data_IF_491220781050
#
_entry.id   IF_491220781050
#
_cell.length_a   1.000
_cell.length_b   1.000
_cell.length_c   1.000
_cell.angle_alpha   90.00
_cell.angle_beta   90.00
_cell.angle_gamma   90.00
#
_symmetry.space_group_name_H-M   'P 1'
#
loop_
_entity.id
_entity.type
_entity.pdbx_description
1 polymer ?
#
# COMPACT_ATOMS: atom_id res chain seq x y z
N UNK A 1 -56.34 43.93 37.36
CA UNK A 1 -54.92 43.23 37.92
C UNK A 1 -54.08 42.42 37.23
N UNK A 2 -53.73 43.00 36.38
CA UNK A 2 -52.36 41.88 35.56
C UNK A 2 -52.70 41.78 34.38
N UNK A 3 -52.49 42.32 33.15
CA UNK A 3 -51.61 41.60 31.70
C UNK A 3 -51.24 40.39 30.95
N UNK A 4 -52.09 40.84 30.28
CA UNK A 4 -51.68 39.49 29.17
C UNK A 4 -50.59 39.66 28.92
N UNK A 5 -49.77 38.49 28.78
CA UNK A 5 -49.20 38.42 27.30
C UNK A 5 -48.51 36.63 27.05
N UNK A 6 -48.91 36.42 25.89
CA UNK A 6 -48.47 35.85 24.64
C UNK A 6 -47.24 34.94 24.14
N UNK A 7 -47.84 33.69 23.71
CA UNK A 7 -46.99 32.56 23.44
C UNK A 7 -45.61 33.13 22.37
N UNK A 8 -44.98 32.69 22.60
CA UNK A 8 -43.96 32.59 21.47
C UNK A 8 -43.39 31.21 21.34
N UNK A 9 -43.11 30.10 20.41
CA UNK A 9 -42.91 28.97 20.54
C UNK A 9 -41.56 28.83 19.69
N UNK A 10 -40.46 28.90 19.97
CA UNK A 10 -39.23 28.81 19.58
C UNK A 10 -38.72 27.61 18.88
N UNK A 11 -39.48 26.87 18.12
CA UNK A 11 -38.63 25.30 16.92
C UNK A 11 -37.60 26.50 17.01
N UNK A 12 -36.30 25.74 17.10
CA UNK A 12 -35.05 25.76 16.50
C UNK A 12 -34.99 24.24 15.84
N UNK A 13 -34.96 24.08 15.06
CA UNK A 13 -34.69 23.59 13.93
C UNK A 13 -33.30 23.55 13.51
N UNK A 14 -32.06 22.67 14.53
CA UNK A 14 -30.73 22.44 14.16
C UNK A 14 -30.95 21.49 12.61
N UNK A 15 -31.34 22.14 11.52
CA UNK A 15 -30.41 21.34 10.32
C UNK A 15 -28.92 21.16 10.45
N UNK A 16 -29.21 19.51 10.78
CA UNK A 16 -27.97 18.89 10.83
C UNK A 16 -27.99 18.25 9.54
N UNK A 17 -27.62 19.41 8.94
CA UNK A 17 -26.84 19.01 7.00
C UNK A 17 -25.57 17.75 7.40
N UNK A 18 -25.35 17.38 8.11
CA UNK A 18 -24.26 15.82 8.17
C UNK A 18 -24.16 16.22 6.80
N UNK A 19 -23.01 16.86 6.14
CA UNK A 19 -22.45 16.21 4.76
C UNK A 19 -22.19 15.35 5.01
N UNK A 20 -22.64 14.21 4.79
CA UNK A 20 -22.37 12.25 4.54
C UNK A 20 -21.60 11.90 3.53
N UNK A 21 -20.33 12.65 3.85
CA UNK A 21 -19.40 11.34 3.44
C UNK A 21 -19.34 10.42 4.13
N UNK A 22 -20.28 9.15 3.58
CA UNK A 22 -20.00 7.89 4.17
C UNK A 22 -18.73 7.51 3.51
N UNK A 23 -18.29 6.40 4.29
CA UNK A 23 -17.04 5.96 3.89
C UNK A 23 -16.74 5.24 2.97
N UNK A 24 -16.09 5.64 2.46
CA UNK A 24 -15.93 4.67 1.01
C UNK A 24 -15.57 3.66 1.35
N UNK A 25 -16.31 2.80 0.32
CA UNK A 25 -15.81 1.07 0.54
C UNK A 25 -14.23 1.14 0.23
N UNK A 26 -13.86 -0.33 0.71
CA UNK A 26 -12.47 -0.81 1.02
C UNK A 26 -12.12 -0.23 -0.87
N UNK A 27 -10.68 0.27 -0.60
CA UNK A 27 -10.10 0.69 -2.05
C UNK A 27 -11.18 1.54 -3.00
N UNK A 28 -11.98 2.13 -2.97
CA UNK A 28 -12.34 3.09 -3.41
C UNK A 28 -12.05 4.69 -2.95
N UNK A 29 -11.47 5.10 -4.07
CA UNK A 29 -10.78 6.91 -3.99
C UNK A 29 -11.07 7.87 -4.46
N UNK A 30 -11.63 9.28 -4.05
CA UNK A 30 -11.68 10.16 -4.30
C UNK A 30 -11.01 11.18 -5.46
N UNK A 31 -10.67 9.98 -6.65
CA UNK A 31 -10.03 10.45 -7.41
C UNK A 31 -10.10 10.41 -8.84
N UNK A 32 -10.22 10.88 -10.07
CA UNK A 32 -10.80 9.78 -11.34
C UNK A 32 -9.67 9.41 -11.87
N UNK A 33 -10.03 8.16 -12.65
CA UNK A 33 -9.01 7.28 -13.42
C UNK A 33 -8.16 7.53 -13.55
N UNK A 34 -7.75 8.27 -14.23
CA UNK A 34 -6.50 9.22 -15.47
C UNK A 34 -5.84 9.74 -13.83
N UNK A 35 -6.00 10.36 -12.78
CA UNK A 35 -5.33 10.82 -12.32
C UNK A 35 -4.39 9.77 -11.21
N UNK A 36 -5.71 8.89 -10.91
CA UNK A 36 -5.24 7.67 -10.35
C UNK A 36 -3.91 6.96 -11.27
N UNK A 37 -4.07 6.88 -12.20
CA UNK A 37 -3.16 5.82 -12.92
C UNK A 37 -2.12 6.50 -12.92
N UNK A 38 -2.13 7.97 -13.38
CA UNK A 38 -0.60 8.96 -13.44
C UNK A 38 0.47 8.92 -11.89
N UNK A 39 -0.28 9.03 -11.02
CA UNK A 39 -0.07 9.04 -9.86
C UNK A 39 0.80 7.78 -9.38
N UNK A 40 0.20 6.47 -9.83
CA UNK A 40 0.43 5.16 -9.14
C UNK A 40 1.78 4.66 -10.50
N UNK A 41 1.46 5.11 -11.85
CA UNK A 41 2.60 4.64 -12.51
C UNK A 41 4.03 5.80 -12.94
N UNK A 42 3.94 6.79 -11.81
CA UNK A 42 5.15 7.61 -11.81
C UNK A 42 5.97 7.47 -10.74
N UNK A 43 5.04 6.26 -9.97
CA UNK A 43 6.18 6.40 -8.37
C UNK A 43 7.05 4.55 -8.38
N UNK A 44 7.88 4.80 -7.89
CA UNK A 44 8.86 3.48 -7.74
C UNK A 44 8.67 2.74 -6.40
N UNK A 45 7.60 3.45 -5.66
CA UNK A 45 7.24 3.00 -4.05
C UNK A 45 8.70 2.69 -3.42
N UNK A 46 9.24 3.96 -3.22
CA UNK A 46 10.59 4.31 -2.30
C UNK A 46 10.33 4.26 -0.81
N UNK A 47 9.00 4.96 -0.32
CA UNK A 47 8.78 4.47 0.95
C UNK A 47 8.53 2.99 1.36
N UNK A 48 7.81 2.47 0.81
CA UNK A 48 7.60 0.95 0.62
C UNK A 48 9.33 0.46 0.82
N UNK A 49 9.78 0.40 -0.48
CA UNK A 49 11.81 -0.18 0.02
C UNK A 49 12.25 0.28 0.84
N UNK A 50 11.97 1.53 1.14
CA UNK A 50 13.34 2.47 2.26
C UNK A 50 12.13 1.41 3.66
N UNK A 51 10.94 1.36 4.03
CA UNK A 51 10.34 0.60 5.13
C UNK A 51 10.76 -0.85 4.95
N UNK A 52 10.27 -1.68 3.83
CA UNK A 52 10.13 -3.30 3.93
C UNK A 52 11.45 -3.49 3.42
N UNK A 53 12.28 -3.06 2.57
CA UNK A 53 13.34 -3.80 2.50
C UNK A 53 14.57 -4.65 3.19
N UNK A 54 14.55 -5.57 3.18
CA UNK A 54 15.25 -6.85 4.56
C UNK A 54 16.72 -6.33 4.01
N UNK A 55 17.35 -7.33 3.09
CA UNK A 55 18.82 -6.91 2.68
C UNK A 55 19.38 -7.14 1.58
N UNK A 56 18.36 -7.41 1.04
CA UNK A 56 19.26 -8.01 -0.72
C UNK A 56 18.26 -6.02 -1.40
N UNK A 57 19.50 -6.14 -2.30
CA UNK A 57 19.24 -4.55 -2.95
C UNK A 57 18.21 -4.99 -3.95
N UNK A 58 16.98 -4.41 -3.85
CA UNK A 58 16.29 -4.16 -5.52
C UNK A 58 16.03 -3.17 -5.65
N UNK A 59 15.57 -3.75 -7.13
CA UNK A 59 14.71 -1.95 -7.99
C UNK A 59 12.92 -2.28 -8.37
N UNK A 60 12.58 -1.55 -8.49
CA UNK A 60 11.23 -1.19 -8.71
C UNK A 60 10.77 -0.18 -9.98
N UNK A 61 10.04 -1.18 -11.14
CA UNK A 61 10.14 -0.78 -12.00
C UNK A 61 8.41 -0.80 -12.32
N UNK A 62 7.91 0.84 -12.90
CA UNK A 62 6.34 0.54 -13.01
C UNK A 62 6.49 0.63 -14.21
N UNK A 63 5.18 -0.40 -14.43
CA UNK A 63 4.51 -0.50 -15.82
C UNK A 63 3.28 -0.32 -16.01
N UNK A 64 2.32 0.54 -16.87
CA UNK A 64 1.07 0.43 -17.08
C UNK A 64 0.18 0.70 -18.28
N UNK A 65 -1.09 -0.07 -18.50
CA UNK A 65 -1.72 0.30 -19.05
C UNK A 65 -2.79 1.35 -19.17
N UNK A 66 -3.07 2.50 -19.38
CA UNK A 66 -3.47 4.15 -19.54
C UNK A 66 -5.37 3.37 -18.98
N UNK A 67 -5.19 4.14 -17.82
CA UNK A 67 -6.70 4.07 -17.27
C UNK A 67 -7.23 2.30 -16.80
N UNK A 68 -6.61 1.42 -16.58
CA UNK A 68 -6.54 -0.08 -16.48
C UNK A 68 -5.94 -0.67 -15.48
N UNK A 69 -4.46 -0.90 -15.40
CA UNK A 69 -4.01 -1.43 -14.51
C UNK A 69 -2.14 -0.49 -14.67
N UNK A 70 -1.43 -0.60 -13.46
CA UNK A 70 -0.15 -0.79 -13.23
C UNK A 70 0.65 -1.60 -12.34
N UNK A 71 1.34 -2.30 -12.73
CA UNK A 71 2.32 -3.47 -12.59
C UNK A 71 3.54 -2.92 -11.91
N UNK A 72 3.68 -2.91 -10.96
CA UNK A 72 5.39 -2.75 -10.30
C UNK A 72 6.50 -4.61 -9.90
N UNK A 73 7.05 -4.62 -11.25
CA UNK A 73 8.08 -5.27 -10.97
C UNK A 73 9.19 -5.09 -10.23
N UNK A 74 9.50 -5.84 -9.20
CA UNK A 74 10.60 -5.92 -8.47
C UNK A 74 11.76 -6.68 -8.88
N UNK A 75 12.97 -6.61 -8.99
CA UNK A 75 13.97 -7.02 -9.57
C UNK A 75 14.88 -7.24 -8.88
N UNK A 76 16.44 -8.33 -8.41
CA UNK A 76 17.60 -8.18 -7.55
C UNK A 76 18.51 -8.75 -8.43
N UNK A 77 19.53 -8.22 -8.64
CA UNK A 77 20.69 -9.22 -9.63
C UNK A 77 20.34 -8.92 -10.58
N UNK A 78 19.23 -8.49 -11.21
CA UNK A 78 18.57 -9.03 -12.65
C UNK A 78 17.30 -9.71 -12.53
N UNK A 79 17.35 -10.52 -11.84
CA UNK A 79 16.15 -11.49 -11.42
C UNK A 79 14.81 -11.17 -11.04
N UNK A 80 13.86 -11.37 -11.46
CA UNK A 80 12.63 -10.96 -10.88
C UNK A 80 12.20 -11.87 -9.49
N UNK A 81 12.04 -10.72 -8.53
CA UNK A 81 12.03 -11.84 -7.20
C UNK A 81 10.35 -11.25 -6.78
N UNK A 82 9.76 -10.51 -7.20
CA UNK A 82 8.61 -9.98 -6.98
C UNK A 82 7.66 -9.52 -8.21
N UNK A 83 6.42 -9.59 -8.22
CA UNK A 83 4.79 -8.55 -8.96
C UNK A 83 4.30 -8.41 -8.32
N UNK A 84 3.50 -7.29 -8.42
CA UNK A 84 2.30 -7.02 -7.93
C UNK A 84 1.43 -5.86 -9.06
N UNK A 85 0.53 -5.87 -8.80
CA UNK A 85 -0.04 -5.38 -9.57
C UNK A 85 -1.48 -4.47 -9.14
N UNK A 86 -2.03 -2.95 -9.63
CA UNK A 86 -3.35 -2.26 -8.98
C UNK A 86 -4.11 -2.72 -10.10
N UNK A 87 -5.11 -2.74 -10.37
CA UNK A 87 -6.29 -2.68 -11.34
C UNK A 87 -7.16 -2.00 -10.96
N UNK A 88 -7.42 -0.95 -11.88
CA UNK A 88 -8.08 0.27 -12.08
C UNK A 88 -9.51 0.45 -12.92
N UNK A 89 -10.74 0.37 -12.03
CA UNK A 89 -11.91 0.61 -12.31
C UNK A 89 -12.67 1.61 -11.87
N UNK A 90 -13.16 2.40 -12.68
CA UNK A 90 -13.88 3.77 -12.65
C UNK A 90 -15.50 3.20 -12.07
N UNK A 91 -15.17 3.81 -10.68
CA UNK A 91 -17.03 4.14 -10.23
C UNK A 91 -17.88 5.33 -10.73
N UNK A 92 -17.42 6.25 -10.78
CA UNK A 92 -17.27 7.11 -11.17
C UNK A 92 -16.56 8.11 -12.30
N UNK A 93 -17.06 9.70 -12.19
CA UNK A 93 -16.31 10.44 -12.84
C UNK A 93 -15.06 11.30 -12.02
N UNK A 94 -15.72 10.82 -10.66
CA UNK A 94 -14.31 11.67 -9.63
C UNK A 94 -13.91 10.46 -8.38
N UNK A 95 -14.30 9.03 -8.91
CA UNK A 95 -13.98 7.67 -7.85
C UNK A 95 -13.46 6.64 -8.71
N UNK A 96 -12.36 6.36 -8.54
CA UNK A 96 -11.79 4.93 -8.69
C UNK A 96 -11.73 3.97 -7.75
N UNK A 97 -11.81 2.89 -8.01
CA UNK A 97 -11.74 1.27 -7.04
C UNK A 97 -10.21 1.19 -7.45
N UNK A 98 -9.50 0.16 -6.76
CA UNK A 98 -8.24 -0.06 -6.92
C UNK A 98 -7.97 -1.34 -6.23
N UNK A 99 -8.18 -2.42 -6.74
CA UNK A 99 -7.61 -4.06 -6.55
C UNK A 99 -6.58 -3.96 -6.59
N UNK A 100 -5.77 -4.39 -5.79
CA UNK A 100 -4.52 -4.88 -5.78
C UNK A 100 -3.92 -6.62 -5.76
N UNK A 101 -3.50 -7.19 -6.49
CA UNK A 101 -2.98 -8.47 -6.53
C UNK A 101 -1.47 -8.56 -6.51
N UNK A 102 -1.10 -9.33 -5.85
CA UNK A 102 0.42 -9.57 -5.54
C UNK A 102 0.47 -11.45 -6.31
N UNK A 103 1.76 -11.15 -6.73
CA UNK A 103 2.40 -12.55 -7.55
C UNK A 103 1.53 -13.80 -6.58
N UNK A 104 1.43 -14.68 -6.92
CA UNK A 104 1.35 -16.38 -6.13
C UNK A 104 2.47 -16.38 -5.31
N UNK A 105 3.08 -17.71 -4.77
CA UNK A 105 4.45 -18.28 -4.18
C UNK A 105 3.99 -19.26 -4.81
N UNK A 106 5.06 -19.62 -6.05
CA UNK A 106 4.66 -21.13 -6.40
C UNK A 106 5.02 -22.54 -5.75
N UNK A 107 4.62 -22.39 -4.67
CA UNK A 107 5.15 -23.46 -3.83
C UNK A 107 3.74 -23.76 -3.18
N UNK A 108 2.96 -22.75 -2.51
CA UNK A 108 1.80 -23.04 -1.90
C UNK A 108 0.62 -22.33 -2.75
N UNK A 109 0.75 -21.30 -3.34
CA UNK A 109 -0.43 -20.70 -4.10
C UNK A 109 -1.19 -19.43 -3.85
N UNK A 110 -0.33 -19.28 -1.94
CA UNK A 110 -0.76 -17.94 -1.20
C UNK A 110 0.43 -16.63 -2.07
N UNK A 111 0.06 -15.38 -1.56
CA UNK A 111 0.73 -14.21 -1.52
C UNK A 111 2.60 -14.79 -1.35
N UNK A 112 3.06 -14.13 -2.96
CA UNK A 112 4.63 -14.01 -1.96
C UNK A 112 4.67 -12.91 -0.68
N UNK A 113 5.21 -13.56 0.26
CA UNK A 113 5.28 -12.83 1.42
C UNK A 113 3.99 -12.49 2.06
N UNK A 114 3.49 -13.35 2.41
CA UNK A 114 2.08 -13.44 3.36
C UNK A 114 2.41 -13.88 4.29
N UNK A 115 3.60 -14.01 4.87
CA UNK A 115 4.14 -14.46 6.32
C UNK A 115 4.10 -16.07 6.28
N UNK A 116 3.63 -16.85 5.38
CA UNK A 116 3.39 -18.52 6.19
C UNK A 116 4.81 -19.44 5.24
N UNK A 117 5.58 -18.31 4.68
CA UNK A 117 6.57 -19.22 4.31
C UNK A 117 7.83 -18.77 4.89
N UNK A 118 8.97 -19.41 5.17
CA UNK A 118 10.14 -19.15 5.24
C UNK A 118 10.95 -18.58 3.82
N UNK A 119 11.61 -17.50 4.05
CA UNK A 119 12.37 -16.60 2.39
C UNK A 119 14.01 -16.64 3.37
N UNK A 120 14.84 -17.65 2.75
CA UNK A 120 16.25 -17.44 2.99
C UNK A 120 16.84 -16.31 3.03
N UNK A 121 16.49 -15.26 1.91
CA UNK A 121 16.88 -13.95 1.67
C UNK A 121 15.45 -13.55 0.90
N UNK A 122 14.62 -13.43 1.90
CA UNK A 122 13.59 -12.41 1.61
C UNK A 122 13.74 -10.43 0.94
N UNK A 123 13.33 -10.97 -0.19
CA UNK A 123 13.11 -9.08 -0.67
C UNK A 123 12.67 -7.95 0.46
N UNK A 124 11.67 -8.67 1.00
CA UNK A 124 10.83 -7.49 2.00
C UNK A 124 10.43 -8.68 3.13
N UNK A 125 9.75 -7.84 4.45
CA UNK A 125 9.81 -7.97 5.72
C UNK A 125 8.14 -8.50 5.39
N UNK A 126 7.72 -9.84 6.26
CA UNK A 126 6.76 -10.35 6.05
C UNK A 126 5.71 -9.96 7.28
N UNK A 127 4.61 -9.86 6.96
CA UNK A 127 3.65 -9.87 5.69
C UNK A 127 3.74 -8.35 4.73
N UNK A 128 3.76 -8.25 3.84
CA UNK A 128 4.30 -7.81 2.60
C UNK A 128 2.53 -6.58 2.37
N UNK A 129 1.38 -7.65 2.00
CA UNK A 129 0.37 -6.97 1.65
C UNK A 129 0.09 -5.96 2.22
N UNK A 130 -0.04 -5.63 3.62
CA UNK A 130 -0.06 -4.34 4.32
C UNK A 130 0.37 -3.17 3.95
N UNK A 131 1.85 -3.50 3.87
CA UNK A 131 2.41 -2.31 3.07
C UNK A 131 2.29 -2.33 1.98
N UNK A 132 1.71 -2.73 0.50
CA UNK A 132 1.87 -2.14 -0.22
C UNK A 132 0.16 -1.31 -0.31
N UNK A 133 -0.74 -2.36 0.45
CA UNK A 133 -2.41 -1.50 0.38
C UNK A 133 -1.78 0.07 0.92
N UNK A 134 -1.27 0.46 2.00
CA UNK A 134 -0.91 1.48 2.61
C UNK A 134 0.47 2.42 1.48
N UNK A 135 0.98 1.48 0.87
CA UNK A 135 1.45 2.62 -0.03
C UNK A 135 0.97 3.41 -1.46
N UNK A 136 -0.11 2.67 -1.52
CA UNK A 136 -0.90 2.60 -2.90
C UNK A 136 -1.99 3.41 -2.67
N UNK A 137 -2.45 3.64 -0.99
CA UNK A 137 -3.88 4.73 -0.89
C UNK A 137 -2.65 6.34 -0.41
N UNK A 138 -1.48 5.84 0.25
CA UNK A 138 -0.96 7.36 0.39
C UNK A 138 -0.86 7.82 -0.94
N UNK A 139 -0.33 7.06 -1.69
CA UNK A 139 -0.30 7.58 -3.30
C UNK A 139 -1.51 8.27 -3.41
N UNK A 140 -2.61 7.49 -3.89
CA UNK A 140 -3.89 8.36 -4.23
C UNK A 140 -4.40 9.32 -3.68
N UNK A 141 -4.14 9.15 -2.00
CA UNK A 141 -4.74 10.20 -1.04
C UNK A 141 -3.80 11.61 -0.92
N UNK A 142 -2.65 11.00 -1.84
CA UNK A 142 -1.85 12.22 -1.83
C UNK A 142 -0.83 12.86 -0.15
N UNK A 143 -1.26 11.56 0.54
CA UNK A 143 -0.44 11.27 2.25
C UNK A 143 1.01 10.73 1.62
N UNK A 144 1.83 10.92 3.09
CA UNK A 144 2.74 10.38 3.60
C UNK A 144 2.66 8.76 3.92
N UNK A 145 3.43 7.64 3.65
CA UNK A 145 3.56 6.51 3.91
C UNK A 145 3.29 6.05 5.77
N UNK A 146 2.21 5.64 6.24
CA UNK A 146 2.01 5.62 7.52
C UNK A 146 2.57 3.74 8.25
N UNK A 147 3.84 4.20 8.86
CA UNK A 147 4.01 2.73 9.27
C UNK A 147 3.26 2.02 9.97
N UNK A 148 1.96 2.74 10.92
CA UNK A 148 1.22 2.06 11.79
C UNK A 148 0.24 1.36 11.29
N UNK A 149 -0.30 1.24 9.70
CA UNK A 149 -1.01 0.98 9.42
C UNK A 149 -0.87 -0.43 8.41
N UNK A 150 0.66 -0.47 8.96
CA UNK A 150 1.70 -1.66 8.26
C UNK A 150 1.60 -3.27 9.36
N UNK A 151 1.55 -2.35 10.38
CA UNK A 151 2.36 -3.36 11.52
C UNK A 151 3.96 -3.30 11.36
N UNK A 152 4.38 -4.11 12.53
CA UNK A 152 5.59 -4.69 12.34
C UNK A 152 5.79 -6.18 11.65
N UNK A 153 6.89 -6.20 10.91
CA UNK A 153 7.35 -7.21 10.40
C UNK A 153 7.50 -8.16 11.38
N UNK A 154 7.53 -9.40 10.79
CA UNK A 154 7.86 -10.84 11.47
C UNK A 154 8.89 -11.78 11.65
N UNK A 155 9.37 -11.37 9.96
CA UNK A 155 10.64 -12.28 10.02
C UNK A 155 11.87 -11.91 10.70
N UNK A 156 12.59 -12.86 11.36
CA UNK A 156 13.70 -12.59 11.95
C UNK A 156 15.36 -12.65 11.23
N UNK A 157 15.22 -12.93 10.27
CA UNK A 157 16.27 -13.11 9.14
C UNK A 157 16.42 -11.71 8.39
N UNK A 158 14.67 -11.21 8.35
CA UNK A 158 14.85 -9.64 7.91
C UNK A 158 15.41 -8.65 8.65
N UNK A 159 15.42 -9.06 9.86
CA UNK A 159 15.94 -8.15 10.74
C UNK A 159 17.39 -8.24 10.62
N UNK A 160 17.78 -9.45 10.98
CA UNK A 160 19.74 -9.19 10.22
C UNK A 160 19.91 -8.72 9.42
N UNK A 161 19.53 -9.30 8.52
CA UNK A 161 20.10 -8.46 6.89
C UNK A 161 19.65 -7.18 6.70
N UNK A 162 18.74 -6.85 7.45
CA UNK A 162 18.41 -5.39 7.37
C UNK A 162 19.26 -4.47 7.84
N UNK A 163 20.50 -5.38 9.48
CA UNK A 163 21.14 -4.69 10.14
C UNK A 163 22.58 -4.81 9.15
N UNK A 164 22.86 -5.40 8.49
CA UNK A 164 23.77 -5.97 7.47
C UNK A 164 23.71 -4.90 6.10
N UNK A 165 22.18 -4.89 5.55
CA UNK A 165 22.04 -3.48 4.47
C UNK A 165 22.48 -2.13 5.36
N UNK A 166 22.14 -1.56 6.76
CA UNK A 166 22.27 -0.50 6.92
C UNK A 166 23.82 -0.40 7.59
N UNK A 167 24.62 -1.42 7.87
CA UNK A 167 26.02 -1.06 7.83
C UNK A 167 27.34 -1.50 7.08
N UNK A 168 26.31 -1.21 5.52
CA UNK A 168 26.75 -1.65 4.41
C UNK A 168 27.56 -2.96 3.39
N UNK A 169 26.94 -3.82 4.32
CA UNK A 169 26.67 -4.91 3.81
C UNK A 169 25.61 -5.31 2.89
N UNK A 170 26.03 -5.78 1.48
CA UNK A 170 24.81 -5.82 0.60
C UNK A 170 24.73 -7.81 0.60
N UNK A 171 24.06 -7.90 0.10
CA UNK A 171 22.94 -9.29 0.11
C UNK A 171 22.51 -9.35 -1.46
N UNK A 172 23.12 -10.00 -2.24
CA UNK A 172 21.97 -10.37 -3.36
C UNK A 172 21.11 -11.86 -3.71
N UNK A 173 20.51 -11.98 -3.91
CA UNK A 173 19.62 -13.50 -4.32
C UNK A 173 20.00 -14.14 -4.47
N UNK A 174 21.14 -14.49 -5.11
CA UNK A 174 22.20 -15.31 -5.42
C UNK A 174 23.37 -15.78 -4.54
N UNK A 175 23.59 -15.06 -3.75
CA UNK A 175 24.92 -15.45 -2.29
C UNK A 175 24.47 -16.37 -1.63
N UNK A 176 25.18 -17.61 -1.81
CA UNK A 176 25.32 -18.95 -0.94
C UNK A 176 25.59 -18.69 0.36
N UNK A 177 24.94 -19.61 1.53
CA UNK A 177 24.88 -19.41 2.92
C UNK A 177 26.22 -19.25 3.11
N UNK A 178 26.60 -17.99 3.89
CA UNK A 178 27.95 -17.60 3.83
C UNK A 178 27.51 -19.03 5.60
N UNK A 179 28.70 -19.83 5.76
CA UNK A 179 28.62 -20.94 7.01
C UNK A 179 29.28 -20.15 8.14
N UNK A 180 28.68 -19.68 8.60
CA UNK A 180 28.65 -18.97 9.89
C UNK A 180 28.76 -19.74 11.28
#
# INVERSE_FOLDING_TARGET
MKHLRATVILAVALGLAACGDDPLPPGVYNIPIRDAYQRLVSNQLSELVFRRQCGILIHVRPEGVPTSKVRWTVTSSGEEVLTFMALLTPVSDKQTKVEITIQADPDNGGEMYDGKKFYRRPAFNQPLRPAIDEQVSAILEGRKFEISHVGPGKDTVCSVQRGGLESGMRFRVDDPRDPS
#
